data_IF_368371164698
#
_entry.id   IF_368371164698
#
_cell.length_a   1.000
_cell.length_b   1.000
_cell.length_c   1.000
_cell.angle_alpha   90.00
_cell.angle_beta   90.00
_cell.angle_gamma   90.00
#
_symmetry.space_group_name_H-M   'P 1'
#
loop_
_entity.id
_entity.type
_entity.pdbx_description
1 polymer ?
#
# COMPACT_ATOMS: atom_id res chain seq x y z
N UNK A 1 -4.39 19.59 -29.80
CA UNK A 1 -2.94 19.92 -29.92
C UNK A 1 -2.52 18.38 -29.69
N UNK A 2 -1.98 17.65 -30.91
CA UNK A 2 -1.53 16.63 -31.35
C UNK A 2 -0.72 16.44 -31.56
N UNK A 3 -0.24 15.35 -30.69
CA UNK A 3 1.33 14.46 -30.80
C UNK A 3 1.62 14.05 -32.04
N UNK A 4 3.04 13.86 -32.65
CA UNK A 4 3.37 13.41 -33.92
C UNK A 4 2.24 13.29 -34.95
N UNK A 5 2.09 14.59 -35.54
CA UNK A 5 1.61 15.34 -36.76
C UNK A 5 3.27 16.17 -37.14
N UNK A 6 3.55 14.47 -38.59
CA UNK A 6 5.02 14.83 -39.42
C UNK A 6 5.00 16.24 -39.86
N UNK A 7 3.74 17.71 -39.56
CA UNK A 7 4.07 18.43 -39.91
C UNK A 7 3.57 19.69 -38.70
N UNK A 8 3.67 19.64 -38.09
CA UNK A 8 3.95 20.68 -36.36
C UNK A 8 4.67 21.73 -36.84
N UNK A 9 4.28 22.80 -37.94
CA UNK A 9 5.88 23.27 -38.20
C UNK A 9 6.37 24.44 -36.80
N UNK A 10 5.74 24.20 -35.64
CA UNK A 10 5.91 24.72 -34.74
C UNK A 10 6.80 23.77 -33.81
N UNK A 11 7.01 22.54 -33.71
CA UNK A 11 6.96 21.76 -32.78
C UNK A 11 8.35 21.84 -32.95
N UNK A 12 9.36 22.25 -32.13
CA UNK A 12 11.16 22.68 -31.87
C UNK A 12 11.84 21.82 -31.12
N UNK A 13 11.23 20.62 -30.13
CA UNK A 13 11.73 19.76 -29.06
C UNK A 13 12.08 18.15 -29.58
N UNK A 14 13.21 17.78 -29.70
CA UNK A 14 13.45 16.58 -30.10
C UNK A 14 13.28 15.80 -29.57
N UNK A 15 11.94 14.59 -29.53
CA UNK A 15 12.03 13.70 -28.13
C UNK A 15 12.72 12.63 -28.58
N UNK A 16 12.64 12.09 -29.50
CA UNK A 16 13.33 11.35 -29.84
C UNK A 16 14.24 10.88 -31.45
N UNK A 17 14.47 9.22 -31.81
CA UNK A 17 14.87 9.06 -33.22
C UNK A 17 14.01 7.86 -33.29
N UNK A 18 13.82 7.48 -34.60
CA UNK A 18 13.28 6.26 -35.16
C UNK A 18 14.61 5.56 -35.00
N UNK A 19 14.61 4.15 -34.65
CA UNK A 19 15.27 3.23 -34.50
C UNK A 19 15.36 2.55 -35.63
N UNK A 20 16.61 3.07 -36.41
CA UNK A 20 16.77 2.38 -37.84
C UNK A 20 17.45 0.52 -37.61
N UNK A 21 16.32 0.01 -37.79
CA UNK A 21 17.24 -1.62 -38.19
C UNK A 21 18.70 -1.45 -38.68
N UNK A 22 19.45 -1.70 -37.92
CA UNK A 22 20.80 -1.90 -38.06
C UNK A 22 20.58 -3.25 -38.39
N UNK A 23 20.50 -3.50 -40.34
CA UNK A 23 20.90 -4.45 -41.03
C UNK A 23 20.12 -4.82 -42.19
N UNK A 24 19.03 -4.32 -42.97
CA UNK A 24 18.94 -4.09 -44.05
C UNK A 24 19.40 -2.88 -44.39
N UNK A 25 19.96 -3.77 -46.03
CA UNK A 25 20.80 -3.12 -46.99
C UNK A 25 19.62 -2.98 -47.75
N UNK A 26 19.90 -1.31 -48.34
CA UNK A 26 19.04 -0.58 -49.23
C UNK A 26 18.46 -1.13 -50.14
N UNK A 27 17.19 -1.75 -50.51
CA UNK A 27 16.58 -2.20 -51.50
C UNK A 27 16.52 -0.97 -52.58
N UNK A 28 16.72 -1.45 -53.73
CA UNK A 28 17.41 -0.54 -55.00
C UNK A 28 15.31 -0.32 -55.04
N UNK A 29 15.57 1.36 -55.04
CA UNK A 29 14.11 2.05 -54.90
C UNK A 29 14.18 2.68 -56.02
N UNK A 30 12.60 1.92 -56.54
CA UNK A 30 11.55 2.43 -57.39
C UNK A 30 11.09 3.60 -57.02
N UNK A 31 10.95 4.75 -58.19
CA UNK A 31 10.93 5.98 -57.97
C UNK A 31 9.13 6.23 -57.84
N UNK A 32 8.50 5.40 -58.11
CA UNK A 32 6.72 5.38 -58.33
C UNK A 32 6.04 5.68 -56.63
N UNK A 33 6.68 4.53 -55.25
CA UNK A 33 6.22 5.28 -54.28
C UNK A 33 6.12 5.91 -53.44
N UNK A 34 5.56 6.76 -53.77
CA UNK A 34 5.56 7.60 -52.29
C UNK A 34 5.26 7.12 -50.67
N UNK A 35 6.14 6.81 -50.22
CA UNK A 35 6.68 6.24 -48.83
C UNK A 35 5.90 7.41 -48.30
N UNK A 36 4.87 7.72 -47.30
CA UNK A 36 5.11 7.88 -45.85
C UNK A 36 6.44 8.40 -44.93
N UNK A 37 7.04 9.40 -45.39
CA UNK A 37 8.11 9.02 -44.62
C UNK A 37 8.19 9.49 -42.79
N UNK A 38 7.96 8.14 -42.63
CA UNK A 38 8.23 7.99 -40.86
C UNK A 38 9.63 8.82 -40.28
N UNK A 39 9.13 9.87 -39.77
CA UNK A 39 10.32 10.94 -39.33
C UNK A 39 11.22 10.51 -38.75
N UNK A 40 12.70 10.68 -39.21
CA UNK A 40 14.16 9.98 -38.65
C UNK A 40 14.20 10.47 -37.49
N UNK A 41 13.44 11.83 -36.88
CA UNK A 41 13.30 12.29 -35.40
C UNK A 41 11.54 12.58 -35.08
N UNK A 42 11.38 11.80 -33.79
CA UNK A 42 10.24 12.13 -32.75
C UNK A 42 9.95 13.83 -33.05
N UNK A 43 9.47 14.76 -32.61
CA UNK A 43 9.24 16.05 -32.35
C UNK A 43 8.13 16.21 -31.09
N UNK A 44 8.23 16.55 -30.36
CA UNK A 44 6.89 17.21 -29.33
C UNK A 44 6.94 18.58 -29.82
N UNK A 45 5.83 19.09 -29.00
CA UNK A 45 5.76 20.77 -29.03
C UNK A 45 5.72 21.18 -27.62
N UNK A 46 5.19 20.34 -26.85
CA UNK A 46 5.55 20.51 -25.75
C UNK A 46 6.28 19.67 -24.40
N UNK A 47 6.07 20.09 -22.87
CA UNK A 47 6.48 18.77 -22.16
C UNK A 47 5.10 18.44 -21.68
N UNK A 48 4.30 18.57 -21.80
CA UNK A 48 2.88 18.14 -21.44
C UNK A 48 2.47 16.51 -22.74
N UNK A 49 2.93 17.38 -23.83
CA UNK A 49 2.63 16.22 -25.24
C UNK A 49 3.63 14.96 -25.18
N UNK A 50 4.78 15.14 -24.71
CA UNK A 50 5.92 14.27 -24.44
C UNK A 50 5.57 13.71 -23.45
N UNK A 51 4.91 14.16 -22.11
CA UNK A 51 4.65 13.05 -21.03
C UNK A 51 3.89 12.40 -21.39
N UNK A 52 2.51 13.10 -22.00
CA UNK A 52 1.25 12.13 -22.68
C UNK A 52 1.86 10.91 -23.52
N UNK A 53 2.48 11.11 -24.13
CA UNK A 53 3.20 10.08 -24.93
C UNK A 53 4.06 8.86 -24.43
N UNK A 54 4.97 9.59 -23.69
CA UNK A 54 5.27 7.97 -22.79
C UNK A 54 4.33 7.38 -21.41
N UNK A 55 3.42 8.19 -21.09
CA UNK A 55 2.61 8.01 -20.36
C UNK A 55 1.78 6.26 -21.11
N UNK A 56 1.85 6.70 -22.09
CA UNK A 56 1.02 5.39 -23.02
C UNK A 56 1.96 4.03 -23.20
N UNK A 57 3.37 4.15 -22.58
CA UNK A 57 3.99 3.09 -22.69
C UNK A 57 4.28 2.93 -21.27
N UNK A 58 4.78 3.76 -20.02
CA UNK A 58 4.73 3.70 -18.93
C UNK A 58 4.00 3.42 -18.01
N UNK A 59 2.48 3.65 -18.43
CA UNK A 59 1.03 2.82 -17.27
C UNK A 59 0.95 1.48 -17.98
N UNK A 60 1.60 1.44 -18.96
CA UNK A 60 1.23 -0.22 -19.54
C UNK A 60 2.91 -1.25 -18.68
N UNK A 61 3.91 -0.80 -17.96
CA UNK A 61 4.32 -1.20 -17.61
C UNK A 61 6.20 -1.22 -18.18
N UNK A 62 6.09 -0.27 -19.71
CA UNK A 62 7.21 -0.54 -19.96
C UNK A 62 8.00 1.05 -19.41
N UNK A 63 9.14 0.61 -19.32
CA UNK A 63 10.01 1.50 -18.77
C UNK A 63 11.32 1.92 -19.82
N UNK A 64 12.33 3.07 -19.76
CA UNK A 64 12.82 3.72 -20.55
C UNK A 64 14.25 2.38 -20.29
N UNK A 65 15.01 2.10 -21.19
CA UNK A 65 16.17 0.88 -21.47
C UNK A 65 17.54 1.23 -21.94
N UNK A 66 17.98 1.32 -21.44
CA UNK A 66 19.61 1.63 -22.08
C UNK A 66 20.03 0.32 -23.07
N UNK A 67 19.86 1.27 -24.40
CA UNK A 67 20.33 0.45 -25.19
C UNK A 67 21.77 1.15 -25.68
N UNK A 68 22.96 0.68 -25.47
CA UNK A 68 24.38 1.31 -25.29
C UNK A 68 24.50 2.28 -25.11
N UNK A 69 24.57 3.85 -25.36
CA UNK A 69 24.73 5.34 -24.86
C UNK A 69 23.37 5.75 -24.76
N UNK A 70 22.49 4.88 -25.21
CA UNK A 70 20.81 6.03 -25.58
C UNK A 70 19.69 5.08 -24.70
N UNK A 71 18.80 6.14 -24.13
CA UNK A 71 17.42 5.77 -23.67
C UNK A 71 16.69 5.07 -24.77
N UNK A 72 15.93 4.05 -24.41
CA UNK A 72 14.56 3.76 -25.63
C UNK A 72 13.47 3.59 -24.72
N UNK A 73 12.37 3.76 -25.50
CA UNK A 73 11.20 3.50 -24.97
C UNK A 73 10.30 3.29 -25.73
N UNK A 74 9.40 2.41 -25.80
CA UNK A 74 8.54 1.63 -27.18
C UNK A 74 9.28 1.85 -28.00
N UNK A 75 10.32 2.01 -28.46
CA UNK A 75 11.17 1.22 -30.09
C UNK A 75 11.83 2.76 -30.91
N UNK A 76 11.60 3.57 -29.77
CA UNK A 76 12.29 4.99 -30.24
C UNK A 76 13.49 5.38 -29.20
N UNK A 77 14.19 5.75 -29.60
CA UNK A 77 15.27 6.12 -29.02
C UNK A 77 15.37 7.93 -28.92
N UNK A 78 15.28 7.50 -27.10
CA UNK A 78 14.65 9.04 -27.00
C UNK A 78 16.51 10.05 -26.72
N UNK A 79 15.93 11.37 -26.83
CA UNK A 79 17.32 12.09 -26.88
C UNK A 79 17.42 12.81 -25.38
N UNK A 80 18.82 12.92 -25.60
CA UNK A 80 19.61 12.64 -23.69
C UNK A 80 18.56 13.73 -22.97
N UNK A 81 17.98 15.64 -23.60
CA UNK A 81 17.46 15.95 -22.47
C UNK A 81 15.93 15.85 -22.67
N UNK A 82 15.44 15.08 -22.78
CA UNK A 82 14.40 14.12 -22.41
C UNK A 82 13.92 12.84 -21.77
N UNK A 83 15.32 12.37 -22.27
CA UNK A 83 15.32 10.79 -21.42
C UNK A 83 15.41 10.83 -19.95
N UNK A 84 15.91 11.38 -19.45
CA UNK A 84 15.89 12.05 -18.19
C UNK A 84 14.75 11.97 -17.48
N UNK A 85 13.68 12.45 -18.24
CA UNK A 85 12.22 13.00 -17.61
C UNK A 85 11.20 11.88 -17.78
N UNK A 86 11.24 10.72 -18.87
CA UNK A 86 10.99 9.72 -19.02
C UNK A 86 11.18 8.75 -17.80
N UNK A 87 12.56 8.65 -17.48
CA UNK A 87 13.07 7.44 -16.48
C UNK A 87 12.83 8.19 -15.54
N UNK A 88 12.56 9.55 -14.41
CA UNK A 88 12.16 9.99 -13.42
C UNK A 88 10.12 9.58 -13.36
N UNK A 89 9.81 9.68 -14.51
CA UNK A 89 8.44 9.29 -14.48
C UNK A 89 8.07 8.42 -14.55
N UNK A 90 8.55 7.01 -15.05
CA UNK A 90 8.48 5.50 -14.86
C UNK A 90 8.95 5.02 -13.27
N UNK A 91 10.29 5.89 -12.59
CA UNK A 91 10.73 5.43 -11.35
C UNK A 91 9.25 5.85 -10.70
N UNK A 92 8.77 7.00 -10.67
CA UNK A 92 7.72 7.75 -9.97
C UNK A 92 6.59 6.51 -10.08
N UNK A 93 6.01 6.35 -11.15
CA UNK A 93 5.01 5.29 -11.76
C UNK A 93 5.42 3.63 -10.75
N UNK A 94 6.25 3.22 -11.20
CA UNK A 94 6.59 2.00 -10.00
C UNK A 94 6.47 1.93 -8.40
N UNK A 95 7.46 3.72 -8.44
CA UNK A 95 6.85 3.39 -6.81
C UNK A 95 5.84 3.80 -6.40
N UNK A 96 4.48 4.59 -7.19
CA UNK A 96 3.51 4.73 -6.83
C UNK A 96 2.83 3.09 -6.67
N UNK A 97 3.24 2.29 -7.62
CA UNK A 97 2.52 0.70 -7.88
C UNK A 97 2.87 0.14 -6.45
N UNK A 98 4.28 0.27 -6.22
CA UNK A 98 4.74 -0.65 -4.60
C UNK A 98 3.45 0.19 -3.66
N UNK A 99 3.62 1.43 -3.64
CA UNK A 99 2.94 1.98 -2.45
C UNK A 99 1.13 1.69 -2.60
N UNK A 100 0.28 1.30 -3.65
CA UNK A 100 -0.37 0.57 -3.95
C UNK A 100 -0.42 -0.85 -3.36
N UNK A 101 0.20 -1.73 -4.08
CA UNK A 101 0.57 -3.07 -3.16
C UNK A 101 0.71 -3.14 -1.97
N UNK A 102 1.62 -1.99 -0.97
CA UNK A 102 1.70 -1.96 0.40
C UNK A 102 -0.13 -1.61 1.08
N UNK A 103 -0.50 -0.81 0.36
CA UNK A 103 -1.98 -0.62 1.34
C UNK A 103 -3.06 -2.02 0.91
N UNK A 104 -3.15 -2.87 -0.51
CA UNK A 104 -3.39 -3.65 -0.56
C UNK A 104 -3.11 -4.95 0.62
N UNK A 105 -1.81 -5.14 0.68
CA UNK A 105 -1.08 -5.76 2.32
C UNK A 105 -1.91 -5.58 3.46
N UNK A 106 -2.07 -3.93 3.47
CA UNK A 106 -2.54 -4.09 4.94
C UNK A 106 -4.09 -3.84 4.75
N UNK A 107 -4.34 -4.11 3.61
CA UNK A 107 -6.50 -4.70 3.67
C UNK A 107 -6.22 -6.36 4.06
N UNK A 108 -5.43 -7.06 3.46
CA UNK A 108 -5.45 -8.30 3.69
C UNK A 108 -4.71 -8.40 5.03
N UNK A 109 -4.33 -7.93 5.70
CA UNK A 109 -3.16 -7.88 7.31
C UNK A 109 -2.33 -8.32 7.37
N UNK A 110 -1.73 -8.25 6.22
CA UNK A 110 -0.24 -8.79 5.82
C UNK A 110 0.80 -7.21 6.61
N UNK A 111 0.44 -7.02 7.76
CA UNK A 111 1.49 -5.85 7.86
C UNK A 111 2.95 -6.06 7.93
N UNK A 112 3.44 -6.66 8.08
CA UNK A 112 4.91 -7.50 7.98
C UNK A 112 5.28 -7.27 6.21
N UNK A 113 4.59 -7.44 5.00
CA UNK A 113 4.99 -7.76 3.98
C UNK A 113 4.54 -6.23 3.55
N UNK A 114 3.77 -5.85 4.01
CA UNK A 114 3.29 -4.13 3.72
C UNK A 114 4.34 -3.10 4.04
N UNK A 115 4.89 -3.40 5.44
CA UNK A 115 6.23 -3.17 6.25
C UNK A 115 7.57 -3.21 5.40
N UNK A 116 7.69 -4.23 4.82
CA UNK A 116 8.90 -4.63 3.81
C UNK A 116 8.71 -3.53 2.75
N UNK A 117 7.76 -3.43 1.89
CA UNK A 117 7.59 -2.12 0.89
C UNK A 117 7.86 -1.13 1.27
N UNK A 118 7.67 -0.23 2.29
CA UNK A 118 7.66 0.65 3.17
C UNK A 118 9.45 1.34 3.50
N UNK A 119 9.93 0.41 3.83
CA UNK A 119 11.68 -0.26 4.33
C UNK A 119 12.18 -0.14 2.76
N UNK A 120 11.73 -0.66 1.95
CA UNK A 120 12.75 -1.06 0.33
C UNK A 120 12.68 0.82 0.02
N UNK A 121 11.84 1.78 0.10
CA UNK A 121 11.66 3.00 -0.31
C UNK A 121 12.20 3.94 0.23
N UNK A 122 12.85 3.74 1.70
CA UNK A 122 13.09 4.18 2.64
C UNK A 122 12.44 5.14 3.69
N UNK A 123 10.89 4.59 3.98
CA UNK A 123 9.75 4.97 4.65
C UNK A 123 9.90 4.21 5.92
N UNK A 124 11.03 4.62 6.58
CA UNK A 124 11.38 3.99 7.70
C UNK A 124 10.22 3.84 9.02
N UNK A 125 9.57 5.20 8.87
CA UNK A 125 9.00 5.76 10.25
C UNK A 125 7.18 4.80 9.62
N UNK A 126 6.66 4.68 8.24
CA UNK A 126 5.71 4.28 7.94
C UNK A 126 5.40 2.79 7.90
N UNK A 127 6.87 2.72 8.19
CA UNK A 127 7.23 0.74 8.24
C UNK A 127 7.20 0.56 9.33
N UNK A 128 7.54 1.29 10.51
CA UNK A 128 7.54 0.97 12.14
C UNK A 128 5.86 1.30 12.48
N UNK A 129 5.11 2.32 12.07
CA UNK A 129 3.77 2.46 12.62
C UNK A 129 3.06 1.17 11.59
N UNK A 130 3.11 0.79 10.55
CA UNK A 130 2.18 -0.38 9.87
C UNK A 130 3.05 -1.56 11.07
N UNK A 131 3.80 -2.42 11.56
CA UNK A 131 4.19 -2.91 12.53
C UNK A 131 3.63 -2.96 13.61
N UNK A 132 4.03 -1.60 14.00
CA UNK A 132 2.79 -1.13 15.23
C UNK A 132 1.22 -1.54 15.37
N UNK A 133 1.14 -1.57 14.32
CA UNK A 133 -0.74 -1.41 14.20
C UNK A 133 -1.08 -3.21 13.50
N UNK A 134 -0.46 -4.08 13.53
CA UNK A 134 -0.23 -5.34 12.73
C UNK A 134 -0.13 -5.78 14.71
N UNK A 135 0.93 -5.40 15.60
CA UNK A 135 0.85 -6.38 16.76
C UNK A 135 -0.46 -5.84 17.76
N UNK A 136 -0.87 -4.14 17.62
CA UNK A 136 -2.17 -4.23 18.35
C UNK A 136 -3.59 -5.12 17.94
N UNK A 137 -3.54 -5.16 16.60
CA UNK A 137 -4.83 -6.42 15.89
C UNK A 137 -4.40 -7.42 17.20
N UNK A 138 -3.26 -7.73 17.19
CA UNK A 138 -2.46 -9.68 17.80
C UNK A 138 -3.03 -9.18 19.12
N UNK A 139 -2.86 -8.07 19.73
CA UNK A 139 -3.24 -7.75 21.15
C UNK A 139 -4.47 -7.81 21.59
N UNK A 140 -5.10 -7.33 20.64
CA UNK A 140 -6.82 -6.98 20.67
C UNK A 140 -7.81 -8.10 20.75
N UNK A 141 -6.87 -9.52 19.93
CA UNK A 141 -7.39 -11.02 19.66
C UNK A 141 -7.39 -11.89 20.90
N UNK A 142 -6.54 -11.56 21.69
CA UNK A 142 -6.32 -12.54 22.69
C UNK A 142 -7.68 -12.44 23.26
N UNK A 143 -8.34 -13.70 22.72
CA UNK A 143 -9.42 -14.10 23.88
C UNK A 143 -8.98 -14.40 25.01
N UNK A 144 -9.05 -13.74 25.86
CA UNK A 144 -9.49 -14.08 27.46
C UNK A 144 -10.56 -14.90 27.73
N UNK A 145 -9.97 -16.33 27.89
CA UNK A 145 -11.42 -17.04 28.78
C UNK A 145 -11.36 -17.00 30.06
N UNK A 146 -13.07 -16.50 30.22
CA UNK A 146 -13.33 -15.65 31.70
C UNK A 146 -13.23 -16.86 32.78
N UNK A 147 -12.86 -17.99 32.36
CA UNK A 147 -13.28 -19.56 33.31
C UNK A 147 -11.67 -19.33 33.56
N UNK A 148 -10.69 -18.78 32.82
CA UNK A 148 -9.02 -18.96 33.27
C UNK A 148 -9.14 -17.64 34.26
N UNK A 149 -9.79 -16.48 33.91
CA UNK A 149 -9.58 -15.40 35.19
C UNK A 149 -10.32 -15.85 36.09
N UNK A 150 -11.40 -16.28 36.19
CA UNK A 150 -12.17 -16.84 37.62
C UNK A 150 -11.37 -17.35 37.86
N UNK A 151 -10.63 -18.32 37.65
CA UNK A 151 -9.70 -19.63 37.95
C UNK A 151 -8.88 -18.75 38.85
N UNK A 152 -7.65 -17.92 37.91
CA UNK A 152 -6.59 -17.14 38.71
C UNK A 152 -7.03 -16.27 39.68
N UNK A 153 -8.30 -15.86 39.96
CA UNK A 153 -8.60 -15.14 41.09
C UNK A 153 -8.88 -16.09 42.35
N UNK A 154 -9.64 -17.17 42.33
CA UNK A 154 -9.57 -18.43 43.15
C UNK A 154 -8.28 -18.57 43.37
N UNK A 155 -7.41 -18.93 43.03
CA UNK A 155 -6.00 -19.37 43.14
C UNK A 155 -5.04 -17.93 43.82
N UNK A 156 -5.14 -17.10 43.17
CA UNK A 156 -4.59 -15.47 44.19
C UNK A 156 -5.21 -15.44 45.16
N UNK A 157 -6.49 -15.80 45.80
CA UNK A 157 -7.32 -15.61 46.87
C UNK A 157 -7.90 -14.08 46.83
N UNK A 158 -8.24 -13.54 45.70
CA UNK A 158 -8.44 -12.03 45.64
C UNK A 158 -9.85 -12.12 46.17
N UNK A 159 -10.41 -11.95 47.10
CA UNK A 159 -11.51 -11.03 47.08
C UNK A 159 -12.17 -9.42 46.59
N UNK A 160 -12.94 -9.47 45.43
CA UNK A 160 -12.81 -8.09 44.53
C UNK A 160 -14.21 -7.68 44.54
N UNK A 161 -14.53 -6.55 44.93
CA UNK A 161 -15.91 -5.41 44.87
C UNK A 161 -16.33 -5.14 43.67
N UNK A 162 -17.84 -5.76 42.70
CA UNK A 162 -17.68 -5.20 41.77
C UNK A 162 -19.04 -4.70 42.11
N UNK A 163 -19.14 -3.15 41.23
CA UNK A 163 -19.94 -2.36 41.38
C UNK A 163 -21.19 -2.25 39.85
N UNK A 164 -22.28 -2.78 40.47
CA UNK A 164 -23.47 -3.06 39.52
C UNK A 164 -23.32 -1.55 38.81
N UNK A 165 -23.64 -1.50 37.34
CA UNK A 165 -23.65 -0.14 36.71
C UNK A 165 -25.07 0.41 36.37
N UNK A 166 -26.36 -0.45 36.95
CA UNK A 166 -27.72 -0.44 36.90
C UNK A 166 -28.04 0.15 38.36
N UNK A 167 -28.10 -0.53 38.99
CA UNK A 167 -28.40 -0.21 40.62
C UNK A 167 -27.11 0.25 41.85
N UNK A 168 -26.18 0.82 41.11
CA UNK A 168 -24.29 0.66 41.93
C UNK A 168 -24.33 -0.28 43.20
N UNK A 169 -25.42 -1.49 43.41
CA UNK A 169 -24.95 -2.51 44.35
C UNK A 169 -23.47 -3.19 44.18
N UNK A 170 -22.78 -3.51 45.02
CA UNK A 170 -21.87 -4.12 45.28
C UNK A 170 -21.67 -5.47 45.55
N UNK A 171 -21.30 -6.29 44.38
CA UNK A 171 -21.49 -7.34 44.38
C UNK A 171 -20.24 -8.14 44.41
N UNK A 172 -20.00 -9.30 45.93
CA UNK A 172 -18.23 -9.32 46.20
C UNK A 172 -18.20 -10.59 45.51
N UNK A 173 -17.09 -11.03 44.31
CA UNK A 173 -16.85 -11.68 43.75
C UNK A 173 -15.67 -12.67 44.86
N UNK A 174 -15.89 -13.87 45.06
CA UNK A 174 -15.11 -14.31 45.50
C UNK A 174 -14.12 -15.95 44.50
N UNK A 175 -13.52 -16.76 45.27
CA UNK A 175 -13.30 -17.39 44.35
C UNK A 175 -13.82 -18.88 44.15
N UNK A 176 -15.41 -18.56 44.93
CA UNK A 176 -16.41 -19.82 44.98
C UNK A 176 -17.84 -19.07 43.78
N UNK A 177 -17.12 -17.91 43.41
CA UNK A 177 -18.09 -17.57 42.82
C UNK A 177 -17.91 -17.69 41.58
N UNK A 178 -19.68 -18.12 40.83
CA UNK A 178 -19.45 -18.94 39.52
C UNK A 178 -20.21 -18.35 38.53
N UNK A 179 -19.75 -18.20 37.03
CA UNK A 179 -20.40 -17.19 36.28
C UNK A 179 -21.72 -17.41 35.68
N UNK A 180 -21.88 -18.14 36.44
CA UNK A 180 -23.88 -18.44 36.26
C UNK A 180 -24.53 -17.55 37.36
N UNK A 181 -23.60 -17.27 39.06
CA UNK A 181 -24.60 -16.46 39.52
C UNK A 181 -23.72 -15.08 39.25
N UNK A 182 -22.70 -14.65 38.10
CA UNK A 182 -22.34 -13.48 38.08
C UNK A 182 -23.39 -12.80 36.75
N UNK A 183 -23.69 -13.99 35.85
CA UNK A 183 -24.86 -13.14 35.04
C UNK A 183 -25.65 -12.25 35.46
N UNK A 184 -26.37 -12.13 36.03
CA UNK A 184 -27.55 -11.28 36.54
C UNK A 184 -27.11 -10.70 38.33
N UNK A 185 -27.54 -9.10 38.40
CA UNK A 185 -27.19 -8.62 39.39
C UNK A 185 -28.22 -9.08 40.70
N UNK A 186 -27.54 -9.96 41.45
CA UNK A 186 -27.98 -10.23 42.91
C UNK A 186 -29.27 -9.28 43.45
N UNK A 187 -28.55 -8.14 43.15
CA UNK A 187 -29.59 -6.89 44.07
C UNK A 187 -31.14 -6.13 43.19
N UNK A 188 -30.68 -6.17 41.67
CA UNK A 188 -31.90 -5.89 40.52
C UNK A 188 -31.71 -6.64 39.62
N UNK A 189 -31.01 -7.86 39.59
CA UNK A 189 -31.48 -8.49 38.37
C UNK A 189 -31.13 -8.39 37.56
N UNK A 190 -30.65 -7.06 36.73
CA UNK A 190 -29.67 -6.72 35.36
C UNK A 190 -29.21 -7.74 34.97
N UNK A 191 -28.90 -7.61 34.01
CA UNK A 191 -27.79 -8.76 33.24
C UNK A 191 -26.69 -7.86 33.16
N UNK A 192 -25.97 -8.64 33.61
CA UNK A 192 -24.35 -8.32 33.73
C UNK A 192 -23.29 -8.64 32.33
N UNK A 193 -22.93 -7.49 31.19
CA UNK A 193 -22.42 -7.40 30.10
C UNK A 193 -21.00 -8.37 30.53
N UNK A 194 -21.05 -9.38 29.77
CA UNK A 194 -19.59 -10.28 29.78
C UNK A 194 -18.36 -9.13 29.91
N UNK A 195 -18.42 -8.83 28.52
CA UNK A 195 -17.22 -7.49 28.87
C UNK A 195 -16.73 -7.11 29.73
N UNK A 196 -17.82 -6.48 30.52
CA UNK A 196 -17.52 -4.84 31.63
C UNK A 196 -16.83 -6.07 32.94
N UNK A 197 -17.36 -7.58 32.74
CA UNK A 197 -16.70 -8.48 34.01
C UNK A 197 -15.25 -8.81 33.12
N UNK A 198 -15.05 -9.53 32.20
CA UNK A 198 -13.76 -9.14 31.64
C UNK A 198 -12.69 -7.99 32.17
N UNK A 199 -13.25 -7.22 31.56
CA UNK A 199 -12.43 -6.26 31.72
C UNK A 199 -11.84 -5.57 33.54
N UNK A 200 -12.83 -5.47 34.31
CA UNK A 200 -12.58 -5.47 35.53
C UNK A 200 -11.91 -6.95 36.39
N UNK A 201 -12.19 -7.73 35.70
CA UNK A 201 -11.23 -9.07 36.30
C UNK A 201 -9.64 -8.75 35.77
N UNK A 202 -9.51 -8.87 34.49
CA UNK A 202 -7.93 -8.30 34.36
C UNK A 202 -7.37 -7.59 34.95
N UNK A 203 -8.10 -6.03 34.97
CA UNK A 203 -7.37 -4.81 35.95
C UNK A 203 -7.20 -5.71 37.39
N UNK A 204 -8.69 -6.58 37.67
CA UNK A 204 -7.99 -7.07 39.58
C UNK A 204 -7.21 -8.21 39.52
N UNK A 205 -6.76 -9.10 38.04
CA UNK A 205 -5.99 -9.71 38.28
C UNK A 205 -4.14 -9.27 37.68
N UNK A 206 -4.31 -7.95 37.23
CA UNK A 206 -3.24 -7.34 36.73
C UNK A 206 -2.89 -7.90 35.70
N UNK A 207 -3.65 -8.53 34.65
CA UNK A 207 -3.08 -8.96 33.42
C UNK A 207 -2.66 -7.44 32.20
N UNK A 208 -2.00 -6.85 31.87
CA UNK A 208 -1.53 -5.75 30.88
C UNK A 208 -2.41 -5.81 29.33
#
# INVERSE_FOLDING_TARGET
>A
MVCGAILCENCQMVAGYAQSHLGAEPLPVDPAVRYSAVPLYHTVCSWECFDRWAWTFISRGHAPSVIGQNYVLGGVRLHPGTAGRAVVMAEDHRRGQRLEEARHLIEAEDHESAAGIYQSLGMWKEAGEVRRNGRRQIVTQVHVNVNDLVEQVRKAGIATDYTCPACRGHIRITGDTTLATLRNCQYCGSVVQTTDLVDFLTRVVGYP
#
